data_IF_669734353816
#
_entry.id   IF_669734353816
#
_cell.length_a   1.000
_cell.length_b   1.000
_cell.length_c   1.000
_cell.angle_alpha   90.00
_cell.angle_beta   90.00
_cell.angle_gamma   90.00
#
_symmetry.space_group_name_H-M   'P 1'
#
loop_
_entity.id
_entity.type
_entity.pdbx_description
1 polymer ?
#
# COMPACT_ATOMS: atom_id res chain seq x y z
N UNK A 1 0.87 -8.05 5.25
CA UNK A 1 -0.86 -8.15 4.63
C UNK A 1 -0.42 -7.20 3.34
N UNK A 2 -1.50 -7.83 2.33
CA UNK A 2 -2.21 -7.20 1.45
C UNK A 2 -3.37 -6.65 1.21
N UNK A 3 -3.78 -5.50 0.73
CA UNK A 3 -5.39 -4.66 0.89
C UNK A 3 -5.08 -3.33 -0.28
N UNK A 4 -6.65 -3.44 -0.65
CA UNK A 4 -7.05 -2.20 -1.98
C UNK A 4 -8.00 -0.94 -0.69
N UNK A 5 -7.00 -0.20 -1.46
CA UNK A 5 -8.14 1.29 -0.79
C UNK A 5 -7.99 1.93 -1.93
N UNK A 6 -9.14 3.57 -1.31
CA UNK A 6 -9.47 4.58 -2.48
C UNK A 6 -9.08 5.50 -1.87
N UNK A 7 -8.08 6.21 -2.53
CA UNK A 7 -7.28 7.57 -2.41
C UNK A 7 -7.44 8.57 -3.11
N UNK A 8 -7.93 10.08 -2.98
CA UNK A 8 -8.41 11.19 -3.84
C UNK A 8 -8.77 10.35 -5.38
N UNK A 9 -9.73 9.41 -4.80
CA UNK A 9 -10.85 8.74 -6.22
C UNK A 9 -10.26 7.72 -6.95
N UNK A 10 -8.98 7.62 -7.08
CA UNK A 10 -8.18 6.57 -7.15
C UNK A 10 -8.13 5.25 -6.76
N UNK A 11 -7.84 3.98 -7.33
CA UNK A 11 -7.86 3.22 -6.79
C UNK A 11 -6.10 2.60 -6.40
N UNK A 12 -5.69 1.90 -5.16
CA UNK A 12 -4.37 1.48 -4.62
C UNK A 12 -4.65 0.30 -4.27
N UNK A 13 -3.80 -0.45 -4.43
CA UNK A 13 -2.85 -1.76 -3.79
C UNK A 13 -2.22 -1.42 -2.31
N UNK A 14 -2.14 -1.72 -1.31
CA UNK A 14 -1.03 -1.79 -0.03
C UNK A 14 -0.55 -3.07 -0.25
N UNK A 15 0.67 -3.68 -0.07
CA UNK A 15 1.11 -4.74 0.02
C UNK A 15 2.12 -4.15 1.15
N UNK A 16 2.38 -4.36 2.62
CA UNK A 16 2.62 -4.52 3.77
C UNK A 16 3.19 -5.85 4.23
N UNK A 17 4.80 -5.57 4.33
CA UNK A 17 5.50 -6.90 4.54
C UNK A 17 6.64 -6.78 5.70
N UNK A 18 6.65 -7.34 6.70
CA UNK A 18 7.58 -7.64 7.81
C UNK A 18 6.74 -7.27 8.77
N UNK A 19 7.74 -6.66 9.97
CA UNK A 19 6.60 -5.91 11.55
C UNK A 19 6.66 -5.29 11.93
N UNK A 20 6.11 -4.66 12.42
CA UNK A 20 5.56 -3.26 12.72
C UNK A 20 6.94 -2.54 13.51
N UNK A 21 7.17 -1.58 12.31
CA UNK A 21 8.50 -0.60 12.87
C UNK A 21 9.60 -1.14 11.82
N UNK A 22 9.57 -2.46 11.15
CA UNK A 22 10.52 -2.82 10.32
C UNK A 22 9.77 -3.40 9.27
N UNK A 23 8.98 -2.74 8.54
CA UNK A 23 7.66 -3.12 7.44
C UNK A 23 8.55 -2.42 6.20
N UNK A 24 8.26 -3.27 5.02
CA UNK A 24 8.49 -2.79 3.65
C UNK A 24 7.12 -2.70 2.97
N UNK A 25 6.71 -1.48 2.71
CA UNK A 25 5.28 -0.75 2.18
C UNK A 25 5.54 -0.53 0.67
N UNK A 26 4.35 -1.55 0.40
CA UNK A 26 4.56 -1.05 -1.31
C UNK A 26 3.03 -0.73 -1.70
N UNK A 27 2.90 0.30 -2.80
CA UNK A 27 2.00 0.59 -3.24
C UNK A 27 2.00 0.60 -4.44
N UNK A 28 0.77 0.46 -5.26
CA UNK A 28 0.53 0.44 -6.48
C UNK A 28 -0.90 0.89 -6.90
N UNK A 29 -0.84 1.64 -7.59
CA UNK A 29 -2.11 2.30 -8.58
C UNK A 29 -2.60 1.45 -9.51
N UNK A 30 -3.51 1.23 -9.63
CA UNK A 30 -5.02 0.55 -10.35
C UNK A 30 -5.39 1.29 -11.11
N UNK A 31 -5.71 1.31 -12.05
CA UNK A 31 -6.20 2.34 -13.17
C UNK A 31 -6.85 1.55 -14.04
N UNK A 32 -8.18 1.22 -14.21
CA UNK A 32 -8.82 0.26 -14.82
C UNK A 32 -8.42 -1.16 -14.67
N UNK A 33 -7.76 -1.55 -14.12
CA UNK A 33 -7.65 -2.55 -13.70
C UNK A 33 -6.37 -2.98 -14.72
N UNK A 34 -5.84 -1.80 -14.89
CA UNK A 34 -4.00 -2.05 -15.10
C UNK A 34 -2.94 -1.27 -13.85
N UNK A 35 -2.25 -1.83 -13.54
CA UNK A 35 -1.24 -1.66 -12.61
C UNK A 35 -0.31 -0.56 -13.43
N UNK A 36 -0.79 0.58 -12.63
CA UNK A 36 0.17 2.16 -13.87
C UNK A 36 0.88 2.15 -12.50
N UNK A 37 1.22 3.67 -11.78
CA UNK A 37 2.35 3.67 -11.51
C UNK A 37 2.58 2.90 -9.90
N UNK A 38 3.69 2.69 -9.51
CA UNK A 38 4.45 2.16 -8.14
C UNK A 38 5.29 2.48 -7.13
N UNK A 39 4.56 2.62 -5.69
CA UNK A 39 5.88 3.13 -5.03
C UNK A 39 5.95 2.35 -3.79
N UNK A 40 7.19 2.15 -3.16
CA UNK A 40 7.79 1.21 -2.29
C UNK A 40 8.55 2.17 -1.19
N UNK A 41 8.47 2.12 0.01
CA UNK A 41 9.34 2.45 1.15
C UNK A 41 10.14 1.07 2.03
N UNK A 42 10.71 1.12 2.56
CA UNK A 42 11.89 0.24 3.15
C UNK A 42 11.72 0.97 4.45
N UNK A 43 10.91 0.26 5.69
CA UNK A 43 11.29 1.02 7.14
C UNK A 43 12.77 0.54 7.68
N UNK A 44 13.19 -0.50 7.10
CA UNK A 44 14.35 -0.76 7.69
C UNK A 44 15.54 0.05 7.72
N UNK A 45 15.79 0.81 6.60
CA UNK A 45 16.79 1.30 6.35
C UNK A 45 16.86 2.57 5.34
N UNK A 46 15.12 3.11 5.17
CA UNK A 46 15.10 4.37 5.24
C UNK A 46 15.32 5.42 6.18
N UNK A 47 15.13 6.61 6.18
CA UNK A 47 14.69 7.82 6.77
C UNK A 47 13.41 8.00 7.06
N UNK A 48 12.59 7.01 7.96
CA UNK A 48 11.28 7.21 8.05
C UNK A 48 10.82 6.93 9.62
N UNK A 49 9.50 7.78 9.73
CA UNK A 49 9.16 7.66 10.73
C UNK A 49 8.91 5.82 11.60
N UNK A 50 9.47 5.43 11.87
CA UNK A 50 8.83 3.81 12.30
C UNK A 50 8.05 3.84 13.46
N UNK A 51 7.30 5.08 14.01
CA UNK A 51 6.64 4.73 14.92
C UNK A 51 5.27 5.28 14.26
N UNK A 52 4.98 5.93 13.13
CA UNK A 52 4.28 6.25 12.14
C UNK A 52 2.92 5.34 12.11
N UNK A 53 1.78 5.28 12.29
CA UNK A 53 0.83 4.27 12.13
C UNK A 53 0.66 3.83 10.19
N UNK A 54 0.73 2.54 9.70
CA UNK A 54 0.84 2.31 8.45
C UNK A 54 -0.15 3.21 7.43
N UNK A 55 -1.64 3.61 7.68
CA UNK A 55 -2.28 4.74 7.14
C UNK A 55 -1.26 5.81 7.00
N UNK A 56 -0.84 6.26 8.00
CA UNK A 56 -0.14 7.89 7.61
C UNK A 56 1.10 7.31 6.75
N UNK A 57 2.26 6.54 6.85
CA UNK A 57 2.83 5.65 5.25
C UNK A 57 2.09 5.89 4.48
N UNK A 58 1.20 4.87 4.32
CA UNK A 58 0.23 5.24 2.89
C UNK A 58 -0.13 6.56 1.91
N UNK A 59 -0.93 7.05 2.97
CA UNK A 59 -1.31 8.85 2.37
C UNK A 59 0.34 9.39 2.08
N UNK A 60 1.23 9.17 2.73
CA UNK A 60 2.56 9.84 2.11
C UNK A 60 3.10 9.41 1.00
N UNK A 61 3.16 8.14 0.71
CA UNK A 61 3.77 7.02 -0.43
C UNK A 61 2.60 7.75 -1.70
N UNK A 62 1.21 7.53 -1.39
CA UNK A 62 0.07 8.33 -2.35
C UNK A 62 0.63 9.29 -3.11
N UNK A 63 0.91 10.60 -1.55
CA UNK A 63 1.14 12.03 -2.25
C UNK A 63 2.47 12.27 -2.70
N UNK A 64 3.59 11.29 -2.89
CA UNK A 64 4.84 11.61 -3.53
C UNK A 64 4.27 10.47 -5.11
N UNK A 65 3.71 9.29 -5.14
CA UNK A 65 3.45 8.70 -6.33
C UNK A 65 2.69 9.26 -7.30
N UNK A 66 1.46 10.53 -6.90
CA UNK A 66 0.52 11.11 -7.80
C UNK A 66 1.19 11.51 -8.75
N UNK A 67 1.91 13.01 -7.98
CA UNK A 67 2.72 13.84 -9.04
C UNK A 67 3.87 13.59 -9.88
N UNK A 68 4.75 12.39 -8.96
CA UNK A 68 5.63 11.30 -10.04
C UNK A 68 5.00 10.62 -11.47
N UNK A 69 3.77 10.04 -11.21
CA UNK A 69 3.28 8.98 -11.91
C UNK A 69 2.41 10.01 -12.80
N UNK A 70 2.63 11.06 -12.81
CA UNK A 70 1.19 11.71 -13.35
C UNK A 70 -0.24 11.34 -13.27
N UNK A 71 -0.82 11.04 -12.06
CA UNK A 71 -1.88 9.97 -11.66
C UNK A 71 -3.00 11.66 -11.57
N UNK A 72 -3.69 11.49 -13.09
CA UNK A 72 -4.93 12.24 -13.16
C UNK A 72 -6.18 12.04 -11.74
N UNK A 73 -5.80 12.34 -10.36
CA UNK A 73 -6.71 12.09 -9.29
C UNK A 73 -8.26 12.89 -9.62
N UNK A 74 -8.90 11.86 -10.03
CA UNK A 74 -10.24 11.89 -10.24
C UNK A 74 -10.91 12.78 -9.13
N UNK A 75 -10.59 13.09 -7.94
CA UNK A 75 -10.92 13.42 -6.68
C UNK A 75 -9.92 13.64 -5.82
N UNK A 76 -9.20 15.22 -6.02
CA UNK A 76 -7.83 15.47 -5.35
C UNK A 76 -8.30 15.76 -3.68
N UNK A 77 -9.48 15.77 -3.48
CA UNK A 77 -9.90 15.93 -2.13
C UNK A 77 -11.26 14.70 -1.65
N UNK A 78 -10.33 13.69 -2.31
CA UNK A 78 -11.27 12.50 -1.71
C UNK A 78 -10.24 11.76 -0.24
N UNK A 79 -11.05 11.50 0.77
CA UNK A 79 -10.53 11.18 1.83
C UNK A 79 -10.07 9.54 1.49
N UNK A 80 -9.15 9.05 2.23
CA UNK A 80 -8.56 7.69 3.00
C UNK A 80 -9.58 7.03 3.17
N UNK A 81 -9.89 5.76 2.18
CA UNK A 81 -11.11 4.90 2.26
C UNK A 81 -10.78 3.36 1.95
N UNK A 82 -10.58 2.74 2.89
CA UNK A 82 -10.06 1.15 2.49
C UNK A 82 -11.48 0.39 2.15
N UNK A 83 -11.22 -0.30 0.57
CA UNK A 83 -12.04 -0.60 -0.22
C UNK A 83 -12.61 -2.56 1.07
N UNK A 84 -13.81 -2.13 1.45
CA UNK A 84 -14.21 -3.50 1.87
C UNK A 84 -14.60 -4.64 0.75
N UNK A 85 -13.09 -5.21 0.26
CA UNK A 85 -13.25 -6.37 -0.55
C UNK A 85 -12.84 -7.38 -0.64
N UNK A 86 -11.35 -7.51 -0.08
CA UNK A 86 -10.55 -8.85 0.48
C UNK A 86 -9.29 -8.18 0.99
N UNK A 87 -9.36 -8.34 2.47
CA UNK A 87 -7.92 -8.61 2.88
C UNK A 87 -7.30 -10.18 2.31
N UNK A 88 -6.46 -9.61 1.15
CA UNK A 88 -6.57 -10.71 0.16
C UNK A 88 -5.66 -12.22 0.87
N UNK A 89 -4.35 -11.24 1.85
CA UNK A 89 -3.54 -11.90 2.68
C UNK A 89 -2.95 -11.07 3.60
N UNK A 90 -3.24 -12.01 4.92
CA UNK A 90 -2.66 -11.75 6.29
C UNK A 90 -1.35 -12.38 6.03
N UNK A 91 -0.32 -11.56 5.56
CA UNK A 91 0.84 -12.39 5.12
C UNK A 91 1.73 -12.56 6.76
N UNK A 92 1.66 -12.65 7.28
CA UNK A 92 1.82 -13.41 8.95
C UNK A 92 2.98 -14.30 8.06
N UNK A 93 4.47 -13.82 8.44
CA UNK A 93 5.13 -14.58 8.56
C UNK A 93 6.11 -16.23 8.55
N UNK A 94 6.44 -16.29 7.60
CA UNK A 94 7.23 -17.42 7.87
C UNK A 94 6.91 -18.91 7.58
N UNK A 95 5.86 -19.36 7.72
CA UNK A 95 5.60 -20.75 7.65
C UNK A 95 4.56 -21.44 6.64
N UNK A 96 5.15 -21.52 4.96
CA UNK A 96 3.87 -22.30 4.21
C UNK A 96 4.09 -23.36 4.74
N UNK A 97 3.01 -23.75 5.64
CA UNK A 97 3.07 -25.55 6.25
C UNK A 97 2.80 -26.01 5.06
N UNK A 98 3.54 -27.02 4.41
CA UNK A 98 3.09 -27.54 3.73
C UNK A 98 2.19 -29.21 3.66
N UNK A 99 1.08 -28.47 3.85
CA UNK A 99 0.14 -30.18 3.90
C UNK A 99 -0.31 -29.98 2.58
N UNK A 100 -0.61 -30.94 2.13
CA UNK A 100 -1.15 -32.14 1.43
C UNK A 100 -0.77 -32.58 0.20
N UNK A 101 -0.25 -34.18 0.64
CA UNK A 101 -0.06 -34.84 -0.30
C UNK A 101 0.83 -36.58 0.82
#
# INVERSE_FOLDING_TARGET
MVREFEYKGEVFRVTAHGIHGHEEIFITHIEDGVEGGEISIDRMTEDNDTSAPLEDIIVMLCDKLIPESGIACRNPNGPFAWRQGNIVYNVHDGVQEHDRG
#
